data_IF_899458827356
#
_entry.id   IF_899458827356
#
_cell.length_a   1.000
_cell.length_b   1.000
_cell.length_c   1.000
_cell.angle_alpha   90.00
_cell.angle_beta   90.00
_cell.angle_gamma   90.00
#
_symmetry.space_group_name_H-M   'P 1'
#
loop_
_entity.id
_entity.type
_entity.pdbx_description
1 polymer ?
#
# COMPACT_ATOMS: atom_id res chain seq x y z
N UNK A 1 -1.84 -12.90 14.44
CA UNK A 1 -2.66 -12.65 13.36
C UNK A 1 -1.70 -12.83 11.61
N UNK A 2 -1.82 -13.22 10.87
CA UNK A 2 -1.33 -12.62 9.23
C UNK A 2 -1.48 -11.45 8.91
N UNK A 3 -0.17 -11.17 8.97
CA UNK A 3 -0.40 -9.64 8.18
C UNK A 3 0.08 -9.47 7.17
N UNK A 4 -0.29 -9.92 6.06
CA UNK A 4 -0.21 -9.78 4.57
C UNK A 4 -0.20 -8.66 4.37
N UNK A 5 1.01 -7.97 3.89
CA UNK A 5 1.31 -6.92 2.86
C UNK A 5 2.04 -6.56 1.74
N UNK A 6 1.69 -6.18 0.51
CA UNK A 6 2.55 -6.58 -0.41
C UNK A 6 2.57 -4.95 -1.08
N UNK A 7 3.76 -4.69 -1.64
CA UNK A 7 3.95 -3.97 -3.04
C UNK A 7 4.38 -4.37 -3.69
N UNK A 8 4.00 -4.43 -4.64
CA UNK A 8 4.67 -5.04 -6.30
C UNK A 8 4.86 -3.51 -6.99
N UNK A 9 5.71 -3.18 -7.71
CA UNK A 9 5.84 -2.25 -9.08
C UNK A 9 6.43 -2.78 -10.24
N UNK A 10 5.53 -3.06 -11.67
CA UNK A 10 6.37 -3.42 -12.78
C UNK A 10 7.08 -1.69 -13.42
N UNK A 11 8.59 -1.87 -13.41
CA UNK A 11 8.90 -1.06 -14.33
C UNK A 11 9.97 -1.40 -15.39
N UNK A 12 10.28 -0.58 -16.13
CA UNK A 12 11.62 -1.05 -17.74
C UNK A 12 11.50 -2.38 -17.58
N UNK A 13 10.52 -3.33 -17.76
CA UNK A 13 10.64 -5.07 -17.61
C UNK A 13 11.37 -5.45 -16.30
N UNK A 14 11.05 -4.93 -15.37
CA UNK A 14 11.39 -5.49 -14.41
C UNK A 14 10.48 -5.68 -13.05
N UNK A 15 10.05 -6.70 -12.07
CA UNK A 15 9.00 -6.20 -11.34
C UNK A 15 9.60 -6.22 -9.84
N UNK A 16 9.59 -5.25 -9.68
CA UNK A 16 9.97 -4.85 -7.69
C UNK A 16 8.91 -5.47 -6.68
N UNK A 17 9.12 -6.85 -6.26
CA UNK A 17 8.32 -7.03 -5.47
C UNK A 17 9.13 -6.76 -3.63
N UNK A 18 7.70 -6.39 -2.82
CA UNK A 18 7.99 -6.02 -1.81
C UNK A 18 6.81 -7.06 -0.80
N UNK A 19 7.22 -7.99 0.02
CA UNK A 19 6.64 -9.13 0.78
C UNK A 19 7.35 -9.10 2.32
N UNK A 20 6.61 -9.53 3.33
CA UNK A 20 7.29 -9.69 4.04
C UNK A 20 8.37 -11.23 4.33
N UNK A 21 8.13 -11.74 3.25
CA UNK A 21 9.29 -12.87 3.09
C UNK A 21 10.67 -12.46 2.63
N UNK A 22 10.96 -10.96 2.16
CA UNK A 22 11.74 -10.60 1.33
C UNK A 22 12.28 -8.76 1.75
N UNK A 23 11.40 -8.51 2.30
CA UNK A 23 10.89 -7.12 3.07
C UNK A 23 10.12 -6.34 4.25
N UNK A 24 11.01 -5.78 4.42
CA UNK A 24 10.14 -4.97 5.41
C UNK A 24 8.50 -4.41 5.25
N UNK A 25 7.73 -4.38 5.16
CA UNK A 25 6.55 -3.34 4.61
C UNK A 25 5.92 -2.61 5.61
N UNK A 26 5.75 -1.73 5.98
CA UNK A 26 4.81 -0.54 6.89
C UNK A 26 3.77 -0.15 5.81
N UNK A 27 2.76 0.23 6.70
CA UNK A 27 1.38 1.04 6.35
C UNK A 27 1.05 2.05 7.67
N UNK A 28 0.18 3.30 6.63
CA UNK A 28 -0.77 3.57 7.23
C UNK A 28 -1.94 3.76 6.67
N UNK A 29 -2.83 3.42 7.00
CA UNK A 29 -3.89 3.63 6.43
C UNK A 29 -5.59 4.34 7.38
N UNK A 30 -5.78 5.64 6.50
CA UNK A 30 -6.59 6.15 7.68
C UNK A 30 -8.18 5.56 7.18
N UNK A 31 -9.19 5.87 8.19
CA UNK A 31 -10.71 5.32 7.61
C UNK A 31 -11.03 5.72 6.14
N UNK A 32 -10.18 6.69 5.52
CA UNK A 32 -10.75 6.75 4.15
C UNK A 32 -9.51 7.76 3.90
N UNK A 33 -9.49 7.97 2.57
CA UNK A 33 -8.94 8.76 1.87
C UNK A 33 -7.63 9.11 1.67
N UNK A 34 -6.77 8.37 2.40
CA UNK A 34 -5.56 8.92 2.79
C UNK A 34 -4.95 7.07 2.97
N UNK A 35 -3.53 7.07 2.73
CA UNK A 35 -2.96 5.85 2.62
C UNK A 35 -1.44 6.12 2.59
N UNK A 36 -0.46 5.85 3.14
CA UNK A 36 0.91 5.73 3.19
C UNK A 36 1.26 4.46 3.48
N UNK A 37 1.94 3.87 2.21
CA UNK A 37 3.00 2.64 2.29
C UNK A 37 4.39 2.34 2.15
N UNK A 38 4.92 1.57 3.01
CA UNK A 38 6.63 1.82 2.54
C UNK A 38 7.25 0.40 2.59
N UNK A 39 7.99 -0.44 1.71
CA UNK A 39 8.57 -1.58 1.37
C UNK A 39 10.07 -0.75 1.80
N UNK A 40 11.14 -1.88 2.47
CA UNK A 40 12.39 -1.79 2.09
C UNK A 40 12.93 -3.42 2.51
N UNK A 41 14.31 -3.07 1.30
CA UNK A 41 15.14 -4.61 1.37
C UNK A 41 16.33 -4.42 1.02
N UNK A 42 17.79 -5.04 1.32
CA UNK A 42 18.65 -4.96 0.98
C UNK A 42 18.72 -4.01 -0.81
N UNK A 43 18.16 -4.22 -1.03
CA UNK A 43 18.26 -3.33 -2.50
C UNK A 43 17.35 -2.42 -3.33
N UNK A 44 16.43 -2.41 -2.14
CA UNK A 44 15.59 -1.18 -2.67
C UNK A 44 14.57 -0.71 -1.69
N UNK A 45 14.30 0.11 -1.95
CA UNK A 45 13.35 1.14 -0.97
C UNK A 45 12.28 1.64 -1.95
N UNK A 46 10.56 1.78 -1.51
CA UNK A 46 9.87 2.09 -1.61
C UNK A 46 8.73 2.64 -0.83
N UNK A 47 8.38 4.31 -1.14
CA UNK A 47 7.31 4.77 -0.90
C UNK A 47 6.17 4.88 -1.64
N UNK A 48 5.19 4.58 -1.32
CA UNK A 48 3.65 5.27 -1.67
C UNK A 48 2.70 5.92 -1.10
N UNK A 49 2.10 7.11 -1.44
CA UNK A 49 1.50 7.76 -0.93
C UNK A 49 -0.11 7.82 -1.71
N UNK A 50 -1.17 7.71 -1.10
CA UNK A 50 -2.19 8.03 -2.23
C UNK A 50 -3.63 8.78 -1.39
N UNK A 51 -4.33 9.50 -2.04
CA UNK A 51 -4.97 10.59 -1.96
C UNK A 51 -6.02 10.68 -2.19
N UNK A 52 -7.79 10.99 -1.65
CA UNK A 52 -8.89 11.53 -2.14
C UNK A 52 -9.39 12.30 -1.90
N UNK A 53 -10.03 13.15 -2.28
CA UNK A 53 -10.89 14.26 -1.49
C UNK A 53 -12.44 14.18 -1.98
N UNK A 54 -12.67 12.74 -2.58
CA UNK A 54 -13.75 11.93 -2.90
C UNK A 54 -14.26 11.20 -1.88
N UNK A 55 -16.18 10.98 -1.52
CA UNK A 55 -16.26 10.21 -0.74
C UNK A 55 -16.07 8.96 -0.48
N UNK A 56 -15.63 7.96 -1.72
CA UNK A 56 -15.68 7.02 -1.99
C UNK A 56 -17.09 6.19 -2.26
N UNK A 57 -16.86 5.18 -2.76
CA UNK A 57 -18.74 4.34 -3.36
C UNK A 57 -18.35 3.15 -2.44
N UNK A 58 -19.57 3.27 -1.40
CA UNK A 58 -19.95 2.27 -0.32
C UNK A 58 -20.24 0.57 -2.00
N UNK A 59 -19.27 -0.11 -1.35
CA UNK A 59 -19.34 -1.39 -2.15
C UNK A 59 -19.91 -2.85 -1.15
N UNK A 60 -20.68 -3.56 -1.52
CA UNK A 60 -21.24 -4.91 -1.14
C UNK A 60 -20.29 -5.78 -1.39
N UNK A 61 -19.68 -6.55 0.12
CA UNK A 61 -18.78 -7.44 0.13
C UNK A 61 -19.40 -8.64 0.88
N UNK A 62 -18.97 -9.96 0.59
CA UNK A 62 -19.61 -11.25 1.36
C UNK A 62 -19.77 -10.56 3.33
N UNK A 63 -20.50 -10.87 3.55
CA UNK A 63 -20.10 -11.17 5.06
C UNK A 63 -20.64 -12.27 5.82
N UNK A 64 -21.07 -13.18 6.76
CA UNK A 64 -21.71 -14.15 7.46
C UNK A 64 -23.00 -13.71 7.35
N UNK A 65 -23.51 -12.56 6.87
CA UNK A 65 -24.95 -11.92 7.19
C UNK A 65 -25.27 -12.31 5.52
N UNK A 66 -24.59 -12.38 4.20
CA UNK A 66 -25.18 -11.99 3.34
C UNK A 66 -24.30 -10.76 2.36
N UNK A 67 -24.83 -10.20 1.51
CA UNK A 67 -24.08 -9.08 0.81
C UNK A 67 -24.22 -7.92 2.11
N UNK A 68 -23.13 -6.86 2.46
CA UNK A 68 -23.58 -5.93 3.03
C UNK A 68 -22.54 -4.87 2.43
N UNK A 69 -22.74 -3.58 2.63
CA UNK A 69 -22.21 -2.39 2.45
C UNK A 69 -20.47 -2.29 3.69
N UNK A 70 -19.79 -3.05 3.24
CA UNK A 70 -18.62 -2.98 4.58
C UNK A 70 -17.39 -2.38 3.54
N UNK A 71 -17.33 -2.34 2.06
CA UNK A 71 -16.05 -2.21 1.79
C UNK A 71 -16.09 -0.40 1.03
N UNK A 72 -15.61 0.45 0.85
CA UNK A 72 -15.48 1.20 -0.01
C UNK A 72 -14.38 1.70 -0.76
N UNK A 73 -14.73 2.16 -1.87
CA UNK A 73 -13.44 2.22 -3.15
C UNK A 73 -13.71 3.65 -3.87
N UNK A 74 -12.54 4.18 -4.85
CA UNK A 74 -12.74 4.81 -5.70
C UNK A 74 -11.75 4.43 -6.70
N UNK A 75 -12.12 4.83 -7.93
CA UNK A 75 -10.53 4.96 -9.18
C UNK A 75 -10.21 6.32 -9.57
N UNK A 76 -10.69 6.98 -8.41
CA UNK A 76 -10.02 8.87 -8.87
C UNK A 76 -9.25 9.34 -7.51
N UNK A 77 -8.73 8.34 -7.13
CA UNK A 77 -7.65 8.76 -6.32
C UNK A 77 -6.20 9.28 -6.79
N UNK A 78 -5.64 9.91 -6.09
CA UNK A 78 -4.23 10.60 -6.59
C UNK A 78 -2.97 9.48 -5.68
N UNK A 79 -2.16 9.32 -6.75
CA UNK A 79 -0.81 8.41 -6.46
C UNK A 79 0.12 8.93 -6.52
N UNK A 80 1.20 9.09 -5.51
CA UNK A 80 2.71 9.42 -6.00
C UNK A 80 3.58 8.10 -5.21
N UNK A 81 4.79 8.06 -5.75
CA UNK A 81 5.22 6.69 -5.73
C UNK A 81 6.50 7.32 -6.03
N UNK A 82 7.53 7.21 -5.19
CA UNK A 82 8.46 6.68 -5.21
C UNK A 82 9.44 5.22 -4.85
N UNK A 83 10.63 5.17 -6.10
CA UNK A 83 11.12 3.67 -5.65
C UNK A 83 12.77 4.16 -6.17
N UNK A 84 13.47 3.54 -5.16
CA UNK A 84 15.12 3.73 -5.03
C UNK A 84 15.48 2.92 -5.07
N UNK A 85 16.80 2.74 -5.44
CA UNK A 85 18.14 1.77 -5.02
C UNK A 85 18.64 1.93 -3.91
N UNK A 86 19.41 1.38 -3.42
CA UNK A 86 20.07 0.78 -2.01
C UNK A 86 21.31 0.20 -2.68
N UNK A 87 22.38 1.06 -2.24
CA UNK A 87 23.72 0.60 -2.64
C UNK A 87 24.99 0.99 -0.77
N UNK A 88 24.86 0.09 0.03
CA UNK A 88 25.04 0.61 1.37
C UNK A 88 23.99 1.82 2.16
N UNK A 89 24.93 2.68 2.22
CA UNK A 89 24.39 3.91 2.85
C UNK A 89 23.97 5.08 1.63
N UNK A 90 24.48 4.28 0.53
CA UNK A 90 23.56 5.50 -0.91
C UNK A 90 22.46 5.17 -1.23
N UNK A 91 21.66 6.14 -1.61
CA UNK A 91 19.85 5.85 -2.11
C UNK A 91 19.97 6.68 -2.72
N UNK A 92 19.59 6.13 -4.63
CA UNK A 92 19.12 6.84 -5.19
C UNK A 92 17.87 6.36 -6.06
N UNK A 93 16.93 7.50 -6.15
CA UNK A 93 16.04 7.66 -7.32
C UNK A 93 16.13 6.59 -8.56
N UNK A 94 15.36 5.33 -8.52
CA UNK A 94 14.82 4.70 -10.07
C UNK A 94 13.64 4.90 -10.56
N UNK A 95 12.61 5.36 -9.74
CA UNK A 95 11.56 6.31 -10.30
C UNK A 95 10.75 7.09 -9.29
N UNK A 96 10.05 8.49 -10.03
CA UNK A 96 9.19 9.27 -9.14
C UNK A 96 8.26 9.34 -9.88
N UNK A 97 6.91 8.69 -9.80
CA UNK A 97 6.26 8.74 -10.63
C UNK A 97 4.10 9.59 -9.56
N UNK A 98 3.78 9.87 -10.29
CA UNK A 98 2.31 10.13 -10.10
C UNK A 98 1.40 9.90 -11.07
N UNK A 99 0.02 9.38 -10.66
CA UNK A 99 -1.12 8.99 -11.25
C UNK A 99 -2.46 9.77 -10.68
N UNK A 100 -3.61 10.10 -11.24
CA UNK A 100 -4.46 10.66 -10.97
C UNK A 100 -6.09 9.44 -11.00
N UNK A 101 -5.07 8.73 -11.31
CA UNK A 101 -6.81 6.91 -11.58
C UNK A 101 -6.02 6.19 -10.88
N UNK A 102 -5.91 6.54 -9.41
CA UNK A 102 -5.50 5.49 -8.57
C UNK A 102 -6.51 4.86 -8.07
N UNK A 103 -6.66 3.52 -7.97
CA UNK A 103 -7.75 2.58 -7.00
C UNK A 103 -7.28 2.94 -5.10
N UNK A 104 -8.50 3.39 -4.74
CA UNK A 104 -8.01 2.97 -3.11
C UNK A 104 -9.29 2.23 -3.11
N UNK A 105 -9.15 1.62 -2.12
CA UNK A 105 -10.36 0.52 -1.11
C UNK A 105 -9.79 0.20 0.01
N UNK A 106 -10.61 0.42 1.09
CA UNK A 106 -10.18 0.07 2.36
C UNK A 106 -11.61 -0.73 2.52
N UNK A 107 -11.50 -1.89 3.90
CA UNK A 107 -13.40 -2.88 3.36
C UNK A 107 -12.81 -3.44 5.22
N UNK A 108 -14.16 -4.22 5.50
CA UNK A 108 -14.93 -4.09 6.50
C UNK A 108 -15.54 -3.74 7.24
N UNK A 109 -15.54 -4.09 8.68
CA UNK A 109 -15.93 -3.37 9.97
C UNK A 109 -15.57 -1.51 10.12
N UNK A 110 -16.24 -0.38 9.88
CA UNK A 110 -15.61 0.89 9.89
C UNK A 110 -14.54 0.82 10.81
N UNK A 111 -13.57 0.76 10.63
CA UNK A 111 -12.26 1.73 11.76
C UNK A 111 -12.34 3.18 11.92
N UNK A 112 -12.34 3.55 13.23
CA UNK A 112 -12.29 4.91 13.74
C UNK A 112 -10.64 5.42 13.69
N UNK A 113 -10.20 4.51 13.76
CA UNK A 113 -8.50 4.97 13.97
C UNK A 113 -7.69 4.42 12.58
N UNK A 114 -6.78 5.05 12.61
CA UNK A 114 -5.92 4.76 11.47
C UNK A 114 -5.28 3.58 11.38
N UNK A 115 -5.24 2.10 10.95
CA UNK A 115 -4.68 1.19 10.61
C UNK A 115 -2.80 1.19 10.30
N UNK A 116 -2.21 1.26 11.30
CA UNK A 116 -1.04 1.53 11.38
C UNK A 116 0.00 -0.17 11.87
N UNK A 117 0.93 -0.36 11.08
CA UNK A 117 1.86 -1.67 11.36
C UNK A 117 2.54 -1.64 10.69
N UNK A 118 3.14 -3.14 10.97
CA UNK A 118 4.43 -3.61 9.59
C UNK A 118 4.29 -4.85 9.87
N UNK A 119 4.81 -5.74 9.08
CA UNK A 119 5.42 -6.98 8.68
C UNK A 119 6.46 -7.09 7.82
N UNK A 120 7.27 -8.23 8.59
CA UNK A 120 8.80 -8.73 8.45
C UNK A 120 8.68 -9.89 9.14
N UNK A 121 9.28 -11.03 7.64
CA UNK A 121 9.37 -12.26 8.51
C UNK A 121 10.24 -12.04 9.25
N UNK A 122 11.14 -13.17 10.25
CA UNK A 122 11.65 -12.82 11.34
C UNK A 122 13.51 -13.44 10.71
N UNK A 123 13.17 -13.88 9.41
CA UNK A 123 14.67 -14.26 8.87
C UNK A 123 14.87 -13.86 7.49
N UNK A 124 14.05 -12.41 7.25
CA UNK A 124 14.64 -11.18 6.39
C UNK A 124 15.80 -10.52 7.53
N UNK A 125 17.14 -10.72 7.17
CA UNK A 125 18.13 -9.45 6.87
C UNK A 125 18.14 -8.01 6.58
#
# INVERSE_FOLDING_TARGET
SEAAALIGIHYEGKFYEFVPWNSEVSWQIEPWGNWQMQGRNGEYEVELTGTTDYPGTPLLAPTEQGLNLICRDTMQGNLKLELKQRRGDNVEPILIAESKLCGLEVGGIPWQKPWNSSAKLPWVL
#
